data_IF_586164799613
#
_entry.id   IF_586164799613
#
_cell.length_a   1.000
_cell.length_b   1.000
_cell.length_c   1.000
_cell.angle_alpha   90.00
_cell.angle_beta   90.00
_cell.angle_gamma   90.00
#
_symmetry.space_group_name_H-M   'P 1'
#
loop_
_entity.id
_entity.type
_entity.pdbx_description
1 polymer ?
#
# COMPACT_ATOMS: atom_id res chain seq x y z
N UNK A 1 -22.92 -0.15 -13.20
CA UNK A 1 -21.68 0.15 -12.71
C UNK A 1 -20.98 -1.06 -11.83
N UNK A 2 -19.37 -0.95 -11.49
CA UNK A 2 -19.27 -1.70 -10.42
C UNK A 2 -19.01 -1.24 -9.07
N UNK A 3 -19.92 -1.25 -8.01
CA UNK A 3 -19.75 -0.42 -6.86
C UNK A 3 -18.23 -0.08 -6.39
N UNK A 4 -18.48 1.27 -5.82
CA UNK A 4 -17.35 2.01 -5.84
C UNK A 4 -16.94 1.37 -4.12
N UNK A 5 -16.39 0.64 -4.05
CA UNK A 5 -15.81 0.13 -2.31
C UNK A 5 -14.41 0.71 -2.12
N UNK A 6 -14.70 2.03 -1.08
CA UNK A 6 -13.53 2.63 -0.22
C UNK A 6 -12.70 1.84 0.44
N UNK A 7 -13.00 0.68 0.98
CA UNK A 7 -12.04 -0.55 1.43
C UNK A 7 -12.12 -1.65 1.07
N UNK A 8 -10.79 -1.92 0.22
CA UNK A 8 -11.23 -3.75 -0.51
C UNK A 8 -10.69 -4.51 0.54
N UNK A 9 -10.85 -5.56 0.51
CA UNK A 9 -10.48 -6.82 1.54
C UNK A 9 -8.78 -7.07 1.21
N UNK A 10 -8.39 -7.57 2.48
CA UNK A 10 -6.93 -7.87 2.31
C UNK A 10 -6.82 -8.69 1.55
N UNK A 11 -7.78 -9.28 0.95
CA UNK A 11 -7.53 -10.52 0.08
C UNK A 11 -7.36 -10.00 -1.31
N UNK A 12 -8.24 -9.02 -1.94
CA UNK A 12 -8.06 -8.15 -2.68
C UNK A 12 -6.57 -7.46 -3.11
N UNK A 13 -5.83 -6.81 -1.71
CA UNK A 13 -4.33 -6.11 -1.98
C UNK A 13 -3.40 -7.33 -1.89
N UNK A 14 -3.65 -8.80 -1.13
CA UNK A 14 -2.74 -9.40 -1.60
C UNK A 14 -2.49 -10.23 -3.11
N UNK A 15 -3.55 -10.47 -3.59
CA UNK A 15 -4.07 -10.53 -5.24
C UNK A 15 -3.33 -9.79 -6.48
N UNK A 16 -3.28 -8.66 -5.66
CA UNK A 16 -3.15 -7.08 -6.63
C UNK A 16 -1.38 -7.56 -6.58
N UNK A 17 -0.91 -7.51 -5.07
CA UNK A 17 -0.03 -7.53 -4.98
C UNK A 17 1.12 -8.73 -5.94
N UNK A 18 0.44 -10.12 -5.69
CA UNK A 18 1.38 -11.13 -6.26
C UNK A 18 0.99 -11.17 -7.94
N UNK A 19 0.07 -10.45 -8.51
CA UNK A 19 -0.18 -10.03 -9.90
C UNK A 19 1.25 -9.22 -10.47
N UNK A 20 0.88 -7.95 -9.93
CA UNK A 20 1.97 -7.09 -10.20
C UNK A 20 3.56 -7.23 -10.01
N UNK A 21 4.08 -8.28 -8.40
CA UNK A 21 4.66 -9.00 -8.64
C UNK A 21 4.82 -9.79 -9.80
N UNK A 22 4.23 -10.70 -10.18
CA UNK A 22 4.21 -11.68 -11.48
C UNK A 22 4.61 -10.75 -12.87
N UNK A 23 3.74 -9.94 -13.01
CA UNK A 23 4.24 -9.45 -14.15
C UNK A 23 5.42 -8.99 -13.94
N UNK A 24 5.85 -7.74 -13.30
CA UNK A 24 7.38 -7.46 -13.11
C UNK A 24 8.32 -8.57 -13.29
N UNK A 25 8.30 -9.45 -12.41
CA UNK A 25 9.17 -10.89 -12.83
C UNK A 25 9.46 -11.28 -14.42
N UNK A 26 8.09 -11.85 -15.02
CA UNK A 26 8.48 -11.78 -16.25
C UNK A 26 8.70 -10.94 -17.45
N UNK A 27 8.25 -9.84 -16.94
CA UNK A 27 9.62 -8.35 -17.64
C UNK A 27 10.74 -8.75 -17.63
N UNK A 28 11.22 -8.45 -16.62
CA UNK A 28 12.59 -8.89 -15.84
C UNK A 28 13.49 -10.16 -16.18
N UNK A 29 12.61 -11.46 -16.46
CA UNK A 29 13.41 -12.17 -17.07
C UNK A 29 13.42 -12.34 -18.55
N UNK A 30 12.70 -11.46 -19.17
CA UNK A 30 12.87 -11.31 -20.56
C UNK A 30 14.36 -10.30 -20.95
N UNK A 31 14.77 -9.56 -19.99
CA UNK A 31 15.51 -8.48 -19.46
C UNK A 31 16.86 -9.32 -19.56
N UNK A 32 17.13 -10.76 -18.90
CA UNK A 32 17.89 -11.27 -18.37
C UNK A 32 18.38 -11.06 -16.93
N UNK A 33 17.66 -10.06 -16.42
CA UNK A 33 17.50 -9.56 -14.88
C UNK A 33 17.54 -10.32 -14.16
N UNK A 34 18.10 -11.07 -12.49
CA UNK A 34 18.15 -11.88 -11.64
C UNK A 34 17.94 -10.93 -10.33
N UNK A 35 16.73 -10.58 -9.60
CA UNK A 35 16.08 -9.54 -8.56
C UNK A 35 16.79 -11.11 -7.22
N UNK A 36 17.58 -10.22 -5.94
CA UNK A 36 17.86 -10.91 -5.20
C UNK A 36 16.48 -11.47 -4.46
N UNK A 37 15.66 -10.43 -4.57
CA UNK A 37 14.48 -11.50 -3.71
C UNK A 37 13.13 -10.95 -4.56
N UNK A 38 12.28 -11.66 -4.96
CA UNK A 38 10.90 -11.56 -5.70
C UNK A 38 10.52 -10.64 -4.81
N UNK A 39 10.20 -9.79 -3.75
CA UNK A 39 9.85 -9.05 -2.89
C UNK A 39 10.04 -7.84 -3.34
N UNK A 40 11.06 -7.72 -4.65
CA UNK A 40 11.25 -5.91 -4.84
C UNK A 40 10.60 -5.53 -5.72
N UNK A 41 9.60 -6.47 -6.26
CA UNK A 41 8.68 -6.04 -7.13
C UNK A 41 7.57 -5.80 -6.67
N UNK A 42 7.44 -5.92 -5.17
CA UNK A 42 6.11 -5.27 -4.83
C UNK A 42 5.64 -3.68 -4.82
N UNK A 43 4.80 -3.56 -5.19
CA UNK A 43 5.00 -2.00 -5.69
C UNK A 43 4.71 -1.32 -4.38
N UNK A 44 5.21 -0.98 -3.57
CA UNK A 44 4.93 0.15 -2.37
C UNK A 44 5.69 1.31 -2.76
N UNK A 45 5.58 2.27 -2.45
CA UNK A 45 5.81 3.68 -2.96
C UNK A 45 7.36 3.38 -1.67
N UNK A 46 8.46 3.80 -2.77
CA UNK A 46 9.68 3.63 -1.51
C UNK A 46 9.70 4.86 -0.83
N UNK A 47 8.81 5.18 0.13
CA UNK A 47 9.36 5.98 1.19
C UNK A 47 10.38 5.48 1.87
N UNK A 48 11.59 6.17 1.32
CA UNK A 48 12.57 5.79 2.58
C UNK A 48 12.16 6.95 3.97
N UNK A 49 12.36 6.44 4.64
CA UNK A 49 12.79 7.12 5.95
C UNK A 49 13.63 8.24 5.55
N UNK A 50 14.41 8.14 4.91
CA UNK A 50 15.32 9.30 4.23
C UNK A 50 14.42 10.62 4.51
N UNK A 51 15.90 11.42 4.84
CA UNK A 51 15.40 12.84 4.68
C UNK A 51 14.80 13.66 3.45
N UNK A 52 14.89 13.37 2.64
CA UNK A 52 14.05 13.90 0.82
C UNK A 52 12.86 13.52 0.99
N UNK A 53 12.04 11.99 1.64
CA UNK A 53 11.05 11.51 1.52
C UNK A 53 10.84 12.39 2.97
N UNK A 54 10.60 12.74 4.05
CA UNK A 54 10.33 13.53 5.37
C UNK A 54 10.00 14.99 4.85
N UNK A 55 11.16 15.53 4.56
CA UNK A 55 11.13 17.20 3.72
C UNK A 55 9.43 16.84 2.86
N UNK A 56 9.64 16.09 1.80
CA UNK A 56 8.14 16.36 0.84
C UNK A 56 7.05 15.97 2.03
N UNK A 57 6.94 15.31 2.80
CA UNK A 57 5.51 14.71 3.45
C UNK A 57 5.50 16.20 4.60
N UNK A 58 6.54 16.45 5.23
CA UNK A 58 5.70 17.30 5.66
C UNK A 58 5.32 18.82 5.35
N UNK A 59 6.42 18.74 3.89
CA UNK A 59 5.95 20.01 2.81
C UNK A 59 4.18 19.85 2.02
N UNK A 60 4.10 18.40 1.86
CA UNK A 60 2.98 18.80 1.13
C UNK A 60 1.78 17.82 1.37
N UNK A 61 2.43 17.21 2.83
CA UNK A 61 1.14 16.43 3.47
C UNK A 61 1.71 14.71 2.83
N UNK A 62 0.82 14.15 3.21
CA UNK A 62 0.64 12.83 2.87
C UNK A 62 -0.01 12.58 1.48
N UNK A 63 -0.01 11.77 0.44
CA UNK A 63 -0.58 11.26 -0.37
C UNK A 63 -2.21 10.97 0.05
N UNK A 64 -3.02 10.94 -1.06
CA UNK A 64 -4.61 10.70 -0.58
C UNK A 64 -4.67 9.07 -0.23
N UNK A 65 -3.59 8.66 -1.20
CA UNK A 65 -3.86 7.19 -0.63
C UNK A 65 -3.39 6.74 1.03
N UNK A 66 -2.99 7.19 1.38
CA UNK A 66 -2.17 7.17 2.83
C UNK A 66 -2.94 7.98 3.61
N UNK A 67 -3.75 9.07 3.62
CA UNK A 67 -4.78 9.69 4.01
C UNK A 67 -6.46 9.19 4.30
N UNK A 68 -6.61 8.30 3.14
CA UNK A 68 -7.93 7.26 3.25
C UNK A 68 -7.57 6.34 4.30
N UNK A 69 -5.92 5.56 4.24
CA UNK A 69 -5.43 4.77 4.82
C UNK A 69 -6.14 4.77 6.43
N UNK A 70 -5.06 6.32 6.51
CA UNK A 70 -5.45 6.69 8.16
C UNK A 70 -6.73 6.83 8.22
N UNK A 71 -7.94 7.68 7.61
CA UNK A 71 -8.78 7.39 7.55
C UNK A 71 -9.98 5.84 8.34
N UNK A 72 -9.04 5.31 7.11
CA UNK A 72 -10.02 4.00 7.66
C UNK A 72 -9.56 3.63 8.71
N UNK A 73 -8.13 3.58 9.51
CA UNK A 73 -7.48 2.94 10.82
C UNK A 73 -8.27 3.91 11.67
N UNK A 74 -8.58 5.10 11.61
CA UNK A 74 -9.54 5.89 12.90
C UNK A 74 -10.63 5.58 12.84
N UNK A 75 -11.57 5.24 12.06
CA UNK A 75 -12.67 4.06 12.42
C UNK A 75 -12.40 3.25 13.26
N UNK A 76 -11.41 2.30 12.80
CA UNK A 76 -11.29 1.00 13.19
C UNK A 76 -11.04 1.23 14.70
N UNK A 77 -10.30 1.82 15.12
CA UNK A 77 -10.10 2.70 16.41
C UNK A 77 -11.66 2.96 17.11
N UNK A 78 -11.99 3.64 16.62
CA UNK A 78 -13.41 4.54 17.22
C UNK A 78 -13.89 3.32 17.52
N UNK A 79 -14.50 2.27 16.70
CA UNK A 79 -15.29 1.43 17.12
C UNK A 79 -15.11 0.28 17.71
N UNK A 80 -13.49 -0.38 17.84
CA UNK A 80 -13.27 -0.78 19.07
C UNK A 80 -13.20 -0.18 20.16
N UNK A 81 -12.68 0.80 20.09
CA UNK A 81 -12.87 1.93 21.71
C UNK A 81 -14.42 2.17 22.07
N UNK A 82 -16.04 2.36 21.62
CA UNK A 82 -17.09 1.96 22.15
C UNK A 82 -16.79 0.93 22.34
N UNK A 83 -16.89 -0.04 21.90
CA UNK A 83 -17.30 -1.68 22.24
C UNK A 83 -16.44 -2.13 23.21
N UNK A 84 -15.44 -1.44 23.97
CA UNK A 84 -15.09 -1.50 25.17
C UNK A 84 -15.51 -0.47 26.39
N UNK A 85 -16.45 0.14 25.78
CA UNK A 85 -17.11 1.06 26.65
C UNK A 85 -18.71 0.47 27.31
N UNK A 86 -18.93 -0.54 26.39
CA UNK A 86 -20.00 -1.36 26.67
C UNK A 86 -19.79 -2.45 27.50
#
# INVERSE_FOLDING_TARGET
MKPHIKNRSRAYYRHHRKRVIQRKSKIVKQLGWQPVLTGYFAKGKIHCSCWMCSQKTNKDGFPHSQNAQLESLNSQLYEYNNDKEV
#
